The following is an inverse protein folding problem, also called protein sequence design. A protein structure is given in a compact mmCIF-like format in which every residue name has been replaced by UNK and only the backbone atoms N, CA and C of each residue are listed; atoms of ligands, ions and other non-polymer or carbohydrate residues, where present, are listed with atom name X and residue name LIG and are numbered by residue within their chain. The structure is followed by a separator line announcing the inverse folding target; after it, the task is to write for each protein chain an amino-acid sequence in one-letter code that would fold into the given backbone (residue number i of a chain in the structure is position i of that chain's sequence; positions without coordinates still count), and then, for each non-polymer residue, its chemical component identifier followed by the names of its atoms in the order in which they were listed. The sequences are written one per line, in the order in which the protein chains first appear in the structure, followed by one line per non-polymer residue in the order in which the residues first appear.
data_IF_367364715361
#
_entry.id   IF_367364715361
#
_cell.length_a   1.000
_cell.length_b   1.000
_cell.length_c   1.000
_cell.angle_alpha   90.00
_cell.angle_beta   90.00
_cell.angle_gamma   90.00
#
_symmetry.space_group_name_H-M   'P 1'
#
loop_
_entity.id
_entity.type
_entity.pdbx_description
1 polymer ?
#
# COMPACT_ATOMS: atom_id res chain seq x y z
N UNK A 1 9.99 21.39 9.92
CA UNK A 1 8.48 20.16 10.12
C UNK A 1 8.30 20.45 11.58
N UNK A 2 6.85 20.84 11.71
CA UNK A 2 6.49 20.67 13.21
C UNK A 2 5.97 19.29 13.17
N UNK A 3 6.53 18.68 14.03
CA UNK A 3 5.31 17.40 14.23
C UNK A 3 4.26 17.87 14.78
N UNK A 4 3.17 17.71 14.11
CA UNK A 4 1.79 17.59 14.63
C UNK A 4 1.67 16.27 15.34
N UNK A 5 1.79 16.09 16.66
CA UNK A 5 1.42 14.76 17.49
C UNK A 5 0.20 14.35 17.46
N UNK A 6 -0.61 13.35 16.77
CA UNK A 6 -2.09 13.41 16.16
C UNK A 6 -1.95 12.36 17.51
N UNK A 7 -3.00 12.51 18.46
CA UNK A 7 -3.45 11.32 19.22
C UNK A 7 -4.26 10.55 18.93
N UNK A 8 -3.71 8.90 19.19
CA UNK A 8 -4.44 8.23 18.83
C UNK A 8 -5.93 7.81 19.17
N UNK A 9 -7.06 7.36 17.91
CA UNK A 9 -8.25 7.56 18.15
C UNK A 9 -8.25 6.37 19.56
N UNK A 10 -9.30 7.39 20.30
CA UNK A 10 -9.71 6.75 21.67
C UNK A 10 -10.16 5.19 21.39
N UNK A 11 -9.96 4.52 22.27
CA UNK A 11 -10.31 2.88 22.21
C UNK A 11 -9.77 2.02 21.06
N UNK A 12 -8.67 2.91 20.05
CA UNK A 12 -7.80 2.21 19.22
C UNK A 12 -7.22 0.58 19.47
N UNK A 13 -6.66 1.26 21.00
CA UNK A 13 -5.46 -0.01 21.51
C UNK A 13 -6.15 -1.16 22.03
N UNK A 14 -7.82 -0.27 22.60
CA UNK A 14 -8.23 -1.69 22.88
C UNK A 14 -9.10 -3.10 22.13
N UNK A 15 -8.78 -2.43 20.65
CA UNK A 15 -9.36 -3.33 19.37
C UNK A 15 -8.67 -4.36 19.41
N UNK A 16 -9.56 -5.28 19.42
CA UNK A 16 -8.59 -6.48 18.42
C UNK A 16 -7.54 -6.20 17.18
N UNK A 17 -6.69 -7.01 17.14
CA UNK A 17 -5.79 -6.45 16.49
C UNK A 17 -6.11 -6.58 14.77
N UNK A 18 -7.38 -7.66 14.12
CA UNK A 18 -7.76 -7.80 13.01
C UNK A 18 -9.24 -6.30 12.74
N UNK A 19 -9.40 -5.63 13.95
CA UNK A 19 -9.75 -4.67 13.99
C UNK A 19 -9.28 -3.60 13.66
N UNK A 20 -7.97 -3.23 14.75
CA UNK A 20 -7.02 -2.55 14.12
C UNK A 20 -6.47 -2.22 12.73
N UNK A 21 -6.35 -3.33 12.05
CA UNK A 21 -6.44 -4.00 10.58
C UNK A 21 -7.24 -3.05 9.81
N UNK A 22 -8.51 -3.58 10.13
CA UNK A 22 -9.68 -2.62 9.42
C UNK A 22 -9.92 -1.02 9.30
N UNK A 23 -9.45 -0.73 10.54
CA UNK A 23 -9.39 0.31 10.58
C UNK A 23 -8.47 1.53 9.63
N UNK A 24 -7.39 0.69 9.79
CA UNK A 24 -6.04 1.25 8.96
C UNK A 24 -6.65 1.41 8.11
N UNK A 25 -6.57 0.97 7.47
CA UNK A 25 -7.49 0.41 5.62
C UNK A 25 -8.41 1.24 5.63
N UNK A 26 -10.00 1.38 6.73
CA UNK A 26 -10.80 2.77 6.47
C UNK A 26 -10.12 4.12 5.90
N UNK A 27 -8.84 4.65 6.92
CA UNK A 27 -8.13 5.54 7.16
C UNK A 27 -6.99 5.39 6.01
N UNK A 28 -6.98 4.45 5.45
CA UNK A 28 -5.96 4.39 3.57
C UNK A 28 -7.25 4.84 2.81
N UNK A 29 -7.57 3.92 2.73
CA UNK A 29 -8.89 4.30 1.78
C UNK A 29 -9.67 5.82 1.89
N UNK A 30 -9.58 6.20 2.94
CA UNK A 30 -9.99 7.82 2.78
C UNK A 30 -9.08 8.76 2.57
N UNK A 31 -7.46 8.51 2.77
CA UNK A 31 -6.26 9.04 2.04
C UNK A 31 -6.12 9.15 0.54
N UNK A 32 -6.75 7.80 0.28
CA UNK A 32 -6.54 7.33 -1.36
C UNK A 32 -7.55 7.66 -2.43
N UNK A 33 -8.63 8.56 -1.38
CA UNK A 33 -10.08 9.23 -2.46
C UNK A 33 -9.21 10.22 -3.54
N UNK A 34 -7.87 10.99 -2.98
CA UNK A 34 -7.28 11.98 -4.10
C UNK A 34 -5.99 11.49 -4.31
N UNK A 35 -5.28 10.43 -5.34
CA UNK A 35 -4.70 9.87 -5.93
C UNK A 35 -3.76 10.62 -6.10
N UNK A 36 -3.55 12.00 -6.28
CA UNK A 36 -2.79 13.42 -6.54
C UNK A 36 -2.63 14.03 -5.80
N UNK A 37 -3.15 13.81 -4.73
CA UNK A 37 -2.25 14.47 -3.50
C UNK A 37 -1.50 13.60 -2.25
N UNK A 38 -1.30 12.55 -3.00
CA UNK A 38 -0.56 11.32 -2.18
C UNK A 38 0.94 11.42 -2.50
N UNK A 39 1.88 12.05 -1.74
CA UNK A 39 3.43 12.33 -2.29
C UNK A 39 3.79 10.71 -3.19
N UNK A 40 4.19 10.80 -4.14
CA UNK A 40 5.31 9.79 -4.56
C UNK A 40 6.89 10.03 -4.16
N UNK A 41 7.85 9.53 -3.55
CA UNK A 41 8.61 9.77 -3.15
C UNK A 41 9.77 9.47 -4.20
N UNK A 42 11.06 10.00 -4.38
CA UNK A 42 11.66 9.81 -5.78
C UNK A 42 12.36 8.60 -5.65
N UNK A 43 12.35 8.05 -4.10
CA UNK A 43 13.29 6.41 -4.19
C UNK A 43 11.94 5.22 -4.03
N UNK A 44 10.59 5.51 -4.39
CA UNK A 44 9.52 4.98 -5.01
C UNK A 44 9.58 4.78 -6.49
N UNK A 45 9.70 5.95 -7.24
CA UNK A 45 10.26 6.10 -8.58
C UNK A 45 11.49 5.30 -8.92
N UNK A 46 12.26 5.16 -8.32
CA UNK A 46 13.94 4.58 -8.50
C UNK A 46 13.17 3.38 -8.42
N UNK A 47 12.80 2.48 -7.30
CA UNK A 47 12.35 1.34 -7.15
C UNK A 47 11.43 0.40 -7.93
N UNK A 48 10.33 1.29 -8.73
CA UNK A 48 9.35 1.19 -9.84
C UNK A 48 10.48 1.10 -10.99
N UNK A 49 11.30 1.87 -11.53
CA UNK A 49 12.16 1.71 -12.55
C UNK A 49 13.29 0.33 -12.63
N UNK A 50 13.80 0.21 -11.15
CA UNK A 50 14.69 -1.10 -10.80
C UNK A 50 13.61 -2.49 -11.36
N UNK A 51 12.53 -2.07 -10.62
CA UNK A 51 11.73 -3.41 -10.97
C UNK A 51 11.20 -3.26 -12.48
N UNK A 52 10.89 -2.68 -13.16
CA UNK A 52 10.95 -2.40 -14.45
C UNK A 52 12.25 -3.10 -15.33
N UNK A 53 13.09 -2.42 -14.97
CA UNK A 53 14.47 -2.74 -15.93
C UNK A 53 14.66 -4.26 -15.52
N UNK A 54 14.48 -4.83 -14.98
CA UNK A 54 14.56 -6.70 -14.16
C UNK A 54 13.79 -7.38 -14.83
N UNK A 55 12.37 -6.75 -15.25
CA UNK A 55 11.36 -7.25 -15.85
C UNK A 55 11.40 -7.73 -17.45
N UNK A 56 11.99 -6.30 -17.91
CA UNK A 56 12.66 -6.18 -19.35
C UNK A 56 13.73 -7.01 -19.71
N UNK A 57 14.98 -7.28 -18.70
CA UNK A 57 15.88 -8.34 -19.09
C UNK A 57 15.57 -9.50 -18.85
N UNK A 58 14.65 -10.03 -17.73
CA UNK A 58 13.85 -11.61 -18.13
C UNK A 58 12.64 -11.24 -17.68
N UNK A 59 11.19 -11.59 -18.53
CA UNK A 59 9.86 -11.53 -18.29
C UNK A 59 9.62 -13.01 -17.84
N UNK A 60 10.35 -13.31 -18.08
CA UNK A 60 9.56 -14.71 -17.08
C UNK A 60 9.61 -15.13 -15.64
N UNK A 61 10.90 -14.21 -15.23
CA UNK A 61 10.96 -13.89 -13.69
C UNK A 61 9.87 -13.05 -12.77
N UNK A 62 8.25 -13.01 -13.80
CA UNK A 62 7.48 -12.40 -13.25
C UNK A 62 5.89 -12.99 -13.76
N UNK A 63 5.37 -12.30 -12.53
CA UNK A 63 4.23 -12.58 -12.79
C UNK A 63 2.71 -11.77 -13.25
N UNK A 64 1.85 -11.57 -14.21
CA UNK A 64 0.87 -10.36 -14.25
C UNK A 64 0.30 -10.08 -12.67
N UNK A 65 -0.21 -9.22 -12.59
CA UNK A 65 -0.66 -9.16 -11.65
C UNK A 65 -2.43 -9.21 -11.43
N UNK A 66 -2.95 -9.71 -11.98
CA UNK A 66 -4.40 -10.17 -12.25
C UNK A 66 -3.95 -11.83 -12.10
N UNK A 67 -3.42 -12.42 -13.20
CA UNK A 67 -3.13 -13.58 -12.67
C UNK A 67 -2.77 -14.23 -11.14
N UNK A 68 -2.38 -13.22 -10.11
CA UNK A 68 -1.86 -13.90 -9.05
C UNK A 68 -3.40 -13.48 -8.30
N UNK A 69 -4.30 -12.15 -8.40
CA UNK A 69 -5.23 -11.80 -8.30
C UNK A 69 -6.19 -12.80 -7.92
N UNK A 70 -6.42 -13.39 -9.12
CA UNK A 70 -7.60 -14.30 -9.89
C UNK A 70 -7.65 -15.55 -8.97
N UNK A 71 -6.01 -16.01 -8.70
CA UNK A 71 -5.75 -17.21 -7.95
C UNK A 71 -5.72 -17.38 -6.78
N UNK A 72 -5.28 -16.13 -5.84
CA UNK A 72 -5.86 -15.74 -4.18
C UNK A 72 -7.56 -15.91 -3.99
N UNK A 73 -8.21 -15.02 -5.32
CA UNK A 73 -9.60 -14.66 -5.00
C UNK A 73 -10.11 -16.29 -4.80
N UNK A 74 -9.72 -17.52 -6.08
CA UNK A 74 -10.43 -18.49 -5.78
C UNK A 74 -10.16 -19.94 -5.32
N UNK A 75 -9.40 -19.09 -3.80
CA UNK A 75 -8.80 -20.35 -2.51
C UNK A 75 -10.22 -19.77 -1.65
#
# INVERSE_FOLDING_TARGET
MSQTQIEMPPGFDNLPKAEQVRYLQALWDQISEKPEEIPVPESHLQLAEERLRRYRQNPSSSQPAFEVIDRLASR
#
